data_IF_693801514892
#
_entry.id   IF_693801514892
#
_cell.length_a   1.000
_cell.length_b   1.000
_cell.length_c   1.000
_cell.angle_alpha   90.00
_cell.angle_beta   90.00
_cell.angle_gamma   90.00
#
_symmetry.space_group_name_H-M   'P 1'
#
loop_
_entity.id
_entity.type
_entity.pdbx_description
1 polymer ?
#
# COMPACT_ATOMS: atom_id res chain seq x y z
N UNK A 1 14.38 23.84 14.50
CA UNK A 1 13.59 23.31 13.66
C UNK A 1 12.39 22.71 14.80
N UNK A 2 11.01 23.44 14.92
CA UNK A 2 9.93 23.15 15.34
C UNK A 2 9.42 21.78 15.75
N UNK A 3 9.68 20.86 16.54
CA UNK A 3 8.71 19.04 16.12
C UNK A 3 7.22 19.57 16.44
N UNK A 4 7.08 20.44 16.99
CA UNK A 4 5.45 20.85 17.36
C UNK A 4 4.23 21.15 15.62
N UNK A 5 5.16 21.77 14.59
CA UNK A 5 4.94 22.00 13.46
C UNK A 5 4.46 21.26 12.29
N UNK A 6 5.46 20.12 12.46
CA UNK A 6 4.93 18.44 11.41
C UNK A 6 3.85 17.65 12.15
N UNK A 7 3.63 17.73 13.73
CA UNK A 7 2.47 16.69 13.79
C UNK A 7 1.13 17.76 13.25
N UNK A 8 0.87 18.83 13.53
CA UNK A 8 -0.09 19.26 13.18
C UNK A 8 -0.95 19.37 11.58
N UNK A 9 0.07 19.22 10.50
CA UNK A 9 -0.54 18.92 9.44
C UNK A 9 -0.92 17.07 9.16
N UNK A 10 -0.63 16.39 9.55
CA UNK A 10 -0.97 15.27 9.30
C UNK A 10 -2.69 15.04 10.39
N UNK A 11 -3.16 15.64 10.70
CA UNK A 11 -4.65 15.53 11.24
C UNK A 11 -5.72 16.36 10.59
N UNK A 12 -4.89 16.92 9.24
CA UNK A 12 -6.54 16.65 8.26
C UNK A 12 -6.89 15.48 7.36
N UNK A 13 -6.63 14.48 7.66
CA UNK A 13 -7.38 13.38 7.27
C UNK A 13 -9.06 13.22 7.65
N UNK A 14 -10.11 13.60 6.64
CA UNK A 14 -11.38 13.73 7.41
C UNK A 14 -11.60 12.43 8.18
N UNK A 15 -12.36 12.53 9.59
CA UNK A 15 -12.21 11.33 10.72
C UNK A 15 -12.92 10.53 9.89
N UNK A 16 -13.85 10.04 8.59
CA UNK A 16 -14.07 9.48 7.89
C UNK A 16 -13.36 8.23 7.38
N UNK A 17 -11.72 8.49 7.17
CA UNK A 17 -10.64 7.76 6.55
C UNK A 17 -10.06 6.95 7.35
N UNK A 18 -10.13 7.57 8.59
CA UNK A 18 -9.54 6.37 10.31
C UNK A 18 -10.68 5.42 10.43
N UNK A 19 -11.65 5.28 10.54
CA UNK A 19 -12.55 4.34 10.51
C UNK A 19 -12.82 2.98 9.71
N UNK A 20 -12.53 3.45 7.95
CA UNK A 20 -12.06 2.52 7.10
C UNK A 20 -10.68 1.76 7.12
N UNK A 21 -9.90 1.98 7.51
CA UNK A 21 -8.72 1.51 8.02
C UNK A 21 -8.69 0.19 8.37
N UNK A 22 -9.63 -0.24 8.94
CA UNK A 22 -9.58 -1.70 9.62
C UNK A 22 -10.27 -2.78 8.41
N UNK A 23 -9.15 -3.74 8.02
CA UNK A 23 -9.78 -4.54 7.23
C UNK A 23 -10.55 -4.50 5.78
N UNK A 24 -10.31 -3.17 5.37
CA UNK A 24 -10.94 -2.86 4.09
C UNK A 24 -10.14 -3.45 2.89
N UNK A 25 -9.07 -3.97 2.67
CA UNK A 25 -8.34 -4.65 2.42
C UNK A 25 -9.15 -6.53 2.11
N UNK A 26 -9.70 -7.23 3.01
CA UNK A 26 -10.47 -8.71 3.12
C UNK A 26 -11.78 -8.24 1.98
N UNK A 27 -12.61 -7.06 1.99
CA UNK A 27 -13.27 -6.96 0.90
C UNK A 27 -13.33 -7.49 -0.78
N UNK A 28 -11.34 -7.78 -0.79
CA UNK A 28 -10.79 -8.05 -2.11
C UNK A 28 -10.80 -9.08 -2.11
N UNK A 29 -10.59 -10.27 -1.01
CA UNK A 29 -10.31 -11.62 -0.74
C UNK A 29 -10.91 -12.50 -1.76
N UNK A 30 -10.59 -13.87 -2.11
CA UNK A 30 -11.00 -14.73 -2.92
C UNK A 30 -12.40 -14.94 -2.24
N UNK A 31 -14.21 -14.92 -2.69
CA UNK A 31 -15.29 -15.64 -2.44
C UNK A 31 -14.92 -17.14 -2.15
N UNK A 32 -14.62 -17.91 -1.40
CA UNK A 32 -14.54 -19.64 -1.06
C UNK A 32 -15.48 -19.67 0.17
N UNK A 33 -16.15 -20.81 -0.45
CA UNK A 33 -17.11 -21.30 0.64
C UNK A 33 -17.68 -21.20 2.26
N UNK A 34 -16.11 -20.86 2.15
CA UNK A 34 -16.22 -21.17 3.86
C UNK A 34 -15.88 -19.94 4.35
N UNK A 35 -15.84 -18.85 3.21
CA UNK A 35 -15.78 -17.33 3.97
C UNK A 35 -17.44 -16.44 4.46
N UNK A 36 -18.38 -17.18 4.70
CA UNK A 36 -19.56 -16.98 5.38
C UNK A 36 -19.32 -16.48 6.71
N UNK A 37 -18.76 -16.95 7.68
CA UNK A 37 -18.47 -16.88 8.82
C UNK A 37 -17.28 -15.58 9.14
N UNK A 38 -16.67 -15.15 8.17
CA UNK A 38 -15.96 -13.64 8.21
C UNK A 38 -16.13 -12.81 7.43
N UNK A 39 -17.30 -13.38 6.66
CA UNK A 39 -18.16 -12.31 6.01
C UNK A 39 -18.71 -10.94 7.40
N UNK A 40 -19.35 -11.54 8.28
CA UNK A 40 -19.93 -10.80 8.90
C UNK A 40 -19.50 -10.38 10.17
N UNK A 41 -17.90 -10.30 9.95
CA UNK A 41 -16.93 -9.38 11.00
C UNK A 41 -16.45 -8.31 10.10
N UNK A 42 -16.50 -8.36 8.66
CA UNK A 42 -15.56 -7.19 7.75
C UNK A 42 -16.72 -5.92 8.14
N UNK A 43 -16.20 -4.62 8.67
CA UNK A 43 -17.30 -3.75 8.46
C UNK A 43 -17.73 -2.97 7.09
N UNK A 44 -19.01 -2.82 6.81
CA UNK A 44 -19.31 -2.47 5.34
C UNK A 44 -18.57 -1.42 5.21
N UNK A 45 -18.29 -1.21 3.60
CA UNK A 45 -17.48 -0.11 2.51
C UNK A 45 -18.77 1.21 2.48
N UNK A 46 -18.00 1.89 2.36
CA UNK A 46 -18.40 3.46 2.44
C UNK A 46 -19.77 3.82 1.59
N UNK A 47 -20.82 4.25 1.50
CA UNK A 47 -22.18 4.21 0.93
C UNK A 47 -21.50 4.78 -0.47
N UNK A 48 -22.16 4.17 -1.50
CA UNK A 48 -21.41 4.14 -2.76
C UNK A 48 -19.79 3.94 -3.47
N UNK A 49 -19.58 3.43 -2.82
CA UNK A 49 -17.72 2.91 -2.91
C UNK A 49 -17.66 1.69 -2.80
N UNK A 50 -17.44 1.26 -3.82
CA UNK A 50 -16.41 -0.54 -4.36
C UNK A 50 -15.08 -0.63 -3.31
N UNK A 51 -15.13 -1.69 -3.17
CA UNK A 51 -13.79 -2.25 -2.39
C UNK A 51 -12.35 -1.60 -3.47
N UNK A 52 -12.44 -1.38 -4.54
CA UNK A 52 -11.22 -0.93 -5.27
C UNK A 52 -11.54 0.62 -5.33
N UNK A 53 -12.39 1.34 -5.06
CA UNK A 53 -12.51 2.86 -4.92
C UNK A 53 -11.98 3.18 -3.86
N UNK A 54 -12.15 2.09 -2.16
CA UNK A 54 -11.53 2.56 -1.50
C UNK A 54 -9.95 2.34 -1.18
N UNK A 55 -9.63 1.28 -1.62
CA UNK A 55 -8.24 0.97 -2.23
C UNK A 55 -7.65 1.91 -2.96
N UNK A 56 -8.48 2.58 -3.90
CA UNK A 56 -7.63 3.85 -4.95
C UNK A 56 -7.54 4.72 -3.99
N UNK A 57 -8.56 5.46 -3.11
CA UNK A 57 -8.22 6.24 -1.94
C UNK A 57 -7.22 6.53 -1.74
N UNK A 58 -6.88 4.91 -0.76
CA UNK A 58 -5.78 4.60 0.00
C UNK A 58 -4.30 4.83 -0.47
N UNK A 59 -4.27 4.45 -1.75
CA UNK A 59 -2.95 4.48 -2.58
C UNK A 59 -2.69 5.84 -2.99
N UNK A 60 -3.81 6.59 -2.70
CA UNK A 60 -3.71 7.62 -3.62
C UNK A 60 -3.05 8.69 -2.25
N UNK A 61 -3.62 8.69 -1.43
CA UNK A 61 -3.29 9.05 0.25
C UNK A 61 -2.03 8.83 0.55
N UNK A 62 -1.53 7.75 0.18
CA UNK A 62 0.04 7.16 0.58
C UNK A 62 0.71 7.85 0.07
N UNK A 63 0.30 7.79 -1.78
CA UNK A 63 1.42 8.70 -2.88
C UNK A 63 1.61 9.91 -2.27
N UNK A 64 0.40 10.88 -1.61
CA UNK A 64 0.62 12.61 -1.45
C UNK A 64 1.05 12.44 0.14
N UNK A 65 1.03 11.40 1.00
CA UNK A 65 2.25 11.33 1.99
C UNK A 65 3.59 11.76 2.03
N UNK A 66 3.95 10.27 0.81
CA UNK A 66 5.35 9.57 0.02
C UNK A 66 6.06 11.32 -0.59
N UNK A 67 5.08 11.92 -1.28
CA UNK A 67 5.41 13.14 -2.34
C UNK A 67 5.42 14.36 -1.29
N UNK A 68 4.79 14.77 -0.47
CA UNK A 68 5.03 15.81 1.08
C UNK A 68 5.83 15.36 1.77
N UNK A 69 6.00 14.01 1.99
CA UNK A 69 7.62 13.36 2.65
C UNK A 69 8.82 14.31 2.27
N UNK A 70 8.68 13.81 0.80
CA UNK A 70 10.01 14.26 -0.17
C UNK A 70 10.18 15.47 0.33
N UNK A 71 9.15 16.29 -0.46
CA UNK A 71 8.93 17.84 -0.81
C UNK A 71 9.61 18.70 0.57
N UNK A 72 9.22 18.10 1.43
CA UNK A 72 9.42 19.05 3.25
C UNK A 72 10.38 18.36 3.69
N UNK A 73 11.25 17.39 3.48
CA UNK A 73 12.33 17.19 3.97
C UNK A 73 13.71 16.89 3.28
N UNK A 74 13.65 17.42 1.65
CA UNK A 74 14.90 17.35 1.18
C UNK A 74 15.41 19.02 0.44
N UNK A 75 16.37 19.34 0.44
CA UNK A 75 16.91 21.14 0.50
C UNK A 75 15.67 21.30 -0.84
N UNK A 76 16.11 19.98 -2.19
CA UNK A 76 15.61 20.08 -3.80
C UNK A 76 14.23 19.57 -3.43
N UNK A 77 13.71 18.91 -2.37
CA UNK A 77 12.40 18.26 -2.35
C UNK A 77 11.42 18.12 -3.37
N UNK A 78 11.16 19.22 -3.95
CA UNK A 78 10.21 19.33 -5.25
C UNK A 78 11.19 19.44 -6.87
N UNK A 79 12.28 19.49 -6.77
CA UNK A 79 12.95 19.20 -7.97
C UNK A 79 12.85 17.71 -7.69
N UNK A 80 13.70 17.14 -7.10
CA UNK A 80 13.56 15.90 -6.55
C UNK A 80 12.71 14.98 -6.96
N UNK A 81 11.07 15.31 -6.67
CA UNK A 81 10.08 14.75 -6.88
C UNK A 81 9.71 14.86 -8.39
N UNK A 82 9.90 15.79 -9.04
CA UNK A 82 10.01 15.87 -10.75
C UNK A 82 10.43 15.34 -10.92
N UNK A 83 11.34 14.99 -10.63
CA UNK A 83 12.70 14.05 -11.49
C UNK A 83 12.40 12.15 -11.17
N UNK A 84 11.40 12.06 -10.10
CA UNK A 84 11.14 10.79 -9.62
C UNK A 84 9.67 10.17 -9.95
N UNK A 85 8.82 11.18 -10.08
CA UNK A 85 7.39 11.00 -10.37
C UNK A 85 7.29 9.63 -11.43
N UNK A 86 7.81 10.63 -13.18
CA UNK A 86 7.67 9.13 -14.01
C UNK A 86 8.64 8.02 -13.87
N UNK A 87 8.72 8.11 -13.15
CA UNK A 87 10.00 7.13 -12.98
C UNK A 87 9.89 5.84 -12.22
N UNK A 88 9.04 6.28 -11.17
CA UNK A 88 8.67 5.03 -9.56
C UNK A 88 8.05 3.94 -10.14
N UNK A 89 8.91 3.26 -9.43
CA UNK A 89 8.26 2.06 -9.45
C UNK A 89 7.62 1.35 -8.44
N UNK A 90 6.43 0.70 -8.25
CA UNK A 90 5.58 0.55 -7.56
C UNK A 90 5.58 -0.92 -7.22
N UNK A 91 5.84 -1.14 -5.97
CA UNK A 91 5.56 -2.90 -5.31
C UNK A 91 3.92 -2.49 -4.30
N UNK A 92 3.58 -3.75 -4.76
CA UNK A 92 2.14 -3.72 -4.06
C UNK A 92 2.23 -5.16 -3.21
N UNK A 93 2.39 -5.31 -1.66
CA UNK A 93 1.91 -6.75 -0.91
C UNK A 93 0.77 -6.76 -0.99
N UNK A 94 0.74 -8.39 -0.99
CA UNK A 94 -1.17 -8.75 -0.78
C UNK A 94 -0.30 -10.19 -0.28
N UNK A 95 -1.54 -10.74 0.44
CA UNK A 95 -1.63 -12.33 1.31
C UNK A 95 -1.49 -12.93 0.24
N UNK A 96 -0.92 -14.21 0.75
CA UNK A 96 -0.84 -15.67 0.36
C UNK A 96 -1.92 -16.19 -0.44
N UNK A 97 -2.20 -16.75 -1.52
CA UNK A 97 -3.26 -17.25 -2.66
C UNK A 97 -4.59 -15.80 -2.77
N UNK A 98 -3.48 -14.66 -2.87
CA UNK A 98 -3.88 -13.78 -3.68
C UNK A 98 -3.40 -13.48 -5.09
N UNK A 99 -4.42 -14.23 -6.09
CA UNK A 99 -3.74 -14.02 -7.41
C UNK A 99 -4.64 -13.96 -8.42
N UNK A 100 -4.19 -13.45 -9.84
CA UNK A 100 -5.16 -13.12 -10.77
C UNK A 100 -5.92 -11.98 -10.70
N UNK A 101 -7.29 -12.30 -9.83
CA UNK A 101 -8.63 -11.42 -10.12
C UNK A 101 -7.95 -10.55 -8.96
N UNK A 102 -7.51 -10.75 -7.79
CA UNK A 102 -7.44 -9.79 -6.70
C UNK A 102 -5.88 -8.98 -7.15
N UNK A 103 -5.11 -9.01 -7.80
CA UNK A 103 -3.70 -8.56 -8.28
C UNK A 103 -4.48 -7.60 -9.59
N UNK A 104 -5.31 -8.13 -10.10
CA UNK A 104 -6.49 -7.21 -11.24
C UNK A 104 -7.33 -6.34 -10.39
N UNK A 105 -7.83 -6.88 -9.21
CA UNK A 105 -8.44 -5.65 -8.59
C UNK A 105 -7.40 -4.59 -8.09
N UNK A 106 -6.67 -4.69 -7.71
CA UNK A 106 -5.37 -4.24 -6.79
C UNK A 106 -4.60 -3.32 -7.86
N UNK A 107 -4.65 -3.25 -9.33
CA UNK A 107 -4.10 -2.89 -10.45
C UNK A 107 -5.11 -1.68 -10.76
N UNK A 108 -6.24 -2.30 -11.11
CA UNK A 108 -7.30 -1.27 -11.07
C UNK A 108 -7.26 0.00 -10.20
N UNK A 109 -7.00 -0.61 -8.94
CA UNK A 109 -6.83 0.24 -7.64
C UNK A 109 -5.58 1.25 -8.25
N UNK A 110 -4.97 1.11 -8.53
CA UNK A 110 -3.57 1.72 -8.70
C UNK A 110 -3.69 2.74 -9.64
N UNK A 111 -4.15 2.79 -11.20
CA UNK A 111 -4.76 3.21 -11.64
C UNK A 111 -5.75 4.38 -11.36
N UNK A 112 -6.93 3.97 -10.87
CA UNK A 112 -7.93 4.98 -10.35
C UNK A 112 -7.12 5.76 -9.51
N UNK A 113 -6.45 5.87 -8.61
CA UNK A 113 -5.31 6.12 -7.34
C UNK A 113 -4.34 7.27 -8.65
N UNK A 114 -4.29 7.28 -9.78
CA UNK A 114 -2.95 7.76 -10.58
C UNK A 114 -1.81 7.44 -10.20
N UNK A 115 -1.31 6.50 -9.34
CA UNK A 115 -0.05 5.83 -9.55
C UNK A 115 0.83 5.50 -10.57
N UNK A 116 -0.07 4.74 -11.54
CA UNK A 116 -0.18 4.30 -12.81
C UNK A 116 -0.71 5.15 -14.49
N UNK A 117 -0.33 5.13 -15.09
CA UNK A 117 -1.42 5.24 -16.25
C UNK A 117 -1.87 3.83 -16.64
N UNK A 118 -3.24 3.87 -17.50
CA UNK A 118 -3.73 2.74 -17.64
C UNK A 118 -3.11 2.27 -19.08
N UNK A 119 -2.20 1.63 -19.04
CA UNK A 119 -1.40 1.23 -20.34
C UNK A 119 -0.76 0.26 -20.38
N UNK A 120 -0.35 -0.42 -21.20
CA UNK A 120 0.80 -1.79 -21.02
C UNK A 120 2.19 -1.02 -20.20
N UNK A 121 3.04 0.04 -20.80
CA UNK A 121 3.95 0.62 -20.17
C UNK A 121 3.55 0.95 -18.66
N UNK A 122 2.61 1.92 -18.53
CA UNK A 122 1.82 2.07 -16.98
C UNK A 122 1.90 1.03 -16.31
N UNK A 123 1.45 -0.29 -16.60
CA UNK A 123 1.20 -1.29 -15.97
C UNK A 123 2.72 -2.11 -15.11
N UNK A 124 3.57 -2.05 -16.58
CA UNK A 124 4.78 -2.28 -16.03
C UNK A 124 5.49 -1.89 -14.93
N UNK A 125 4.89 -0.48 -14.85
CA UNK A 125 5.84 -0.14 -13.43
C UNK A 125 5.22 -0.50 -12.13
N UNK A 126 4.35 -1.17 -12.17
CA UNK A 126 3.46 -2.18 -11.36
C UNK A 126 3.90 -3.29 -10.81
N UNK A 127 4.26 -3.95 -9.69
CA UNK A 127 4.53 -5.45 -9.58
C UNK A 127 3.86 -5.84 -8.10
N UNK A 128 3.87 -7.06 -8.16
CA UNK A 128 2.76 -8.06 -7.12
C UNK A 128 4.31 -8.93 -6.23
N UNK A 129 4.23 -8.58 -4.84
CA UNK A 129 4.44 -9.66 -3.87
C UNK A 129 3.75 -10.23 -3.07
N UNK A 130 4.02 -11.24 -2.20
CA UNK A 130 3.22 -11.98 -1.16
C UNK A 130 3.74 -11.01 -0.02
N UNK A 131 3.14 -11.11 1.51
CA UNK A 131 3.53 -10.23 2.40
C UNK A 131 4.69 -11.15 2.85
N UNK A 132 4.53 -11.98 2.63
CA UNK A 132 5.46 -13.69 3.35
C UNK A 132 7.24 -13.22 2.41
N UNK A 133 7.10 -13.15 1.07
CA UNK A 133 8.34 -12.42 0.36
C UNK A 133 8.88 -11.59 0.81
N UNK A 134 7.96 -10.35 0.89
CA UNK A 134 7.94 -9.08 1.75
C UNK A 134 8.97 -9.04 2.76
N UNK A 135 8.43 -10.12 3.36
CA UNK A 135 8.83 -10.17 5.34
C UNK A 135 9.97 -11.02 5.19
N UNK A 136 10.74 -11.61 3.80
CA UNK A 136 11.79 -12.73 4.09
C UNK A 136 12.52 -11.79 3.61
N UNK A 137 12.29 -11.04 2.32
CA UNK A 137 13.54 -10.01 1.60
C UNK A 137 13.85 -8.88 2.98
N UNK A 138 12.91 -8.52 3.40
CA UNK A 138 13.43 -7.63 4.43
C UNK A 138 14.16 -8.41 6.01
N UNK A 139 14.36 -9.49 6.37
CA UNK A 139 14.47 -10.71 7.06
C UNK A 139 16.22 -10.21 6.73
N UNK A 140 16.30 -10.49 5.25
CA UNK A 140 17.75 -11.22 4.65
C UNK A 140 18.75 -9.74 4.82
N UNK A 141 17.90 -8.59 4.02
CA UNK A 141 18.60 -7.76 3.91
C UNK A 141 18.78 -6.64 5.72
N UNK A 142 18.19 -7.06 6.38
CA UNK A 142 18.71 -5.90 8.02
C UNK A 142 19.56 -7.21 8.76
N UNK A 143 20.02 -8.54 8.20
CA UNK A 143 20.90 -9.33 8.67
C UNK A 143 20.70 -10.45 9.86
N UNK A 144 18.98 -10.29 10.14
CA UNK A 144 18.30 -10.86 11.18
C UNK A 144 18.38 -12.20 11.00
N UNK A 145 18.29 -12.96 9.55
CA UNK A 145 18.85 -14.37 9.06
C UNK A 145 20.16 -14.46 9.79
N UNK A 146 21.05 -13.76 9.61
CA UNK A 146 22.80 -14.32 10.12
C UNK A 146 22.55 -14.50 11.55
N UNK A 147 22.38 -13.51 12.29
CA UNK A 147 21.96 -13.89 13.52
C UNK A 147 20.99 -15.42 14.12
N UNK A 148 19.84 -15.39 13.44
CA UNK A 148 19.23 -16.75 13.45
C UNK A 148 20.03 -18.29 13.66
N UNK A 149 20.80 -17.93 12.04
CA UNK A 149 21.40 -18.95 11.78
C UNK A 149 23.03 -19.20 13.08
N UNK A 150 23.36 -18.12 13.45
CA UNK A 150 24.47 -18.60 14.54
C UNK A 150 23.90 -19.12 15.21
N UNK A 151 22.98 -19.36 15.79
CA UNK A 151 22.57 -19.68 17.31
C UNK A 151 22.63 -21.54 17.19
N UNK A 152 21.91 -21.89 15.82
CA UNK A 152 21.82 -23.29 15.55
C UNK A 152 23.06 -24.35 15.58
N UNK A 153 24.11 -23.41 15.55
CA UNK A 153 25.60 -24.08 15.86
C UNK A 153 26.76 -24.27 16.97
N UNK A 154 25.91 -24.32 18.21
CA UNK A 154 26.34 -24.29 19.16
C UNK A 154 26.55 -25.32 19.90
#
# INVERSE_FOLDING_TARGET
>A
MDKSRMARRYIYLPIRVFEWRNRFKLHLRPKTRSSGYVANKIPPLPQGKSAIDVFADFLRYLHQCARTFIEETHANGVDLWHTLEDRTEFVLTHPNGWEGPQQSMMRIAAVQAGLIPDSDDGHSHLSFVTEGEASLHFCVQSGLINDAIKVDFN
#
